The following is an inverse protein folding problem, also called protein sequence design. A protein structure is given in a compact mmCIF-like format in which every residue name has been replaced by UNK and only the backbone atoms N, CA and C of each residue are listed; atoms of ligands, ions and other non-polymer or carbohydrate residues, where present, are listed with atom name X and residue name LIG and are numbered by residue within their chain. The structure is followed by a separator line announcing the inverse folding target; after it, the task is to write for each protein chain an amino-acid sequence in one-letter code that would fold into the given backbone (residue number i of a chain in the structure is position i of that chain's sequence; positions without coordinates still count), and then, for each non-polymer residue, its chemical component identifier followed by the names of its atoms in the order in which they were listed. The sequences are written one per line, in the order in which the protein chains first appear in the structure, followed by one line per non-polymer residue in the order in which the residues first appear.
data_IF_258505551674
#
_entry.id   IF_258505551674
#
_cell.length_a   1.000
_cell.length_b   1.000
_cell.length_c   1.000
_cell.angle_alpha   90.00
_cell.angle_beta   90.00
_cell.angle_gamma   90.00
#
_symmetry.space_group_name_H-M   'P 1'
#
loop_
_entity.id
_entity.type
_entity.pdbx_description
1 polymer ?
#
# COMPACT_ATOMS: atom_id res chain seq x y z
N UNK A 1 23.92 15.08 -12.62
CA UNK A 1 22.91 16.16 -13.02
C UNK A 1 22.40 17.20 -12.22
N UNK A 2 23.16 18.14 -11.05
CA UNK A 2 22.51 18.96 -10.32
C UNK A 2 21.42 19.82 -10.62
N UNK A 3 20.45 19.35 -10.71
CA UNK A 3 18.81 20.12 -11.09
C UNK A 3 18.93 21.29 -10.14
N UNK A 4 18.00 22.33 -10.60
CA UNK A 4 17.71 23.47 -9.43
C UNK A 4 16.53 23.20 -8.94
N UNK A 5 16.40 22.97 -7.60
CA UNK A 5 14.98 22.46 -6.96
C UNK A 5 14.01 23.50 -7.16
N UNK A 6 13.75 24.48 -7.62
CA UNK A 6 12.96 25.53 -7.93
C UNK A 6 12.19 25.64 -9.18
N UNK A 7 13.08 24.88 -10.38
CA UNK A 7 12.41 24.58 -11.82
C UNK A 7 11.73 23.44 -12.16
N UNK A 8 10.87 23.69 -12.90
CA UNK A 8 10.26 22.64 -13.26
C UNK A 8 11.05 22.17 -14.54
N UNK A 9 11.24 20.84 -14.57
CA UNK A 9 12.25 20.22 -15.73
C UNK A 9 10.95 19.64 -16.68
N UNK A 10 11.28 20.69 -17.87
CA UNK A 10 10.43 19.89 -19.07
C UNK A 10 11.09 18.96 -19.94
N UNK A 11 11.12 17.86 -19.81
CA UNK A 11 11.88 16.64 -21.35
C UNK A 11 10.81 16.87 -22.25
N UNK A 12 11.47 16.48 -23.90
CA UNK A 12 10.54 16.77 -24.47
C UNK A 12 11.30 16.10 -26.34
N UNK A 13 10.43 15.43 -27.17
CA UNK A 13 11.17 14.62 -28.14
C UNK A 13 10.20 14.18 -29.15
N UNK A 14 10.24 14.17 -30.19
CA UNK A 14 9.76 14.56 -31.31
C UNK A 14 10.22 12.84 -32.03
N UNK A 15 8.94 12.03 -32.31
CA UNK A 15 9.07 10.50 -33.01
C UNK A 15 9.96 10.05 -31.80
N UNK A 16 10.80 8.92 -32.52
CA UNK A 16 11.51 8.05 -31.39
C UNK A 16 12.53 8.99 -30.47
N UNK A 17 13.09 10.17 -30.47
CA UNK A 17 13.33 11.64 -29.46
C UNK A 17 12.26 11.17 -28.47
N UNK A 18 11.06 11.69 -28.96
CA UNK A 18 9.91 11.44 -27.70
C UNK A 18 9.83 10.02 -27.19
N UNK A 19 10.17 8.87 -27.30
CA UNK A 19 10.25 7.81 -26.66
C UNK A 19 11.44 7.76 -25.88
N UNK A 20 13.01 7.97 -26.74
CA UNK A 20 13.76 8.25 -25.38
C UNK A 20 13.37 9.55 -24.28
N UNK A 21 13.01 10.35 -24.72
CA UNK A 21 12.57 11.25 -23.55
C UNK A 21 11.76 10.40 -22.60
N UNK A 22 10.81 9.77 -22.79
CA UNK A 22 9.96 8.83 -22.18
C UNK A 22 10.40 8.52 -21.38
N UNK A 23 11.24 7.03 -21.92
CA UNK A 23 12.84 6.42 -21.25
C UNK A 23 13.66 7.30 -20.30
N UNK A 24 13.95 8.35 -20.58
CA UNK A 24 14.87 8.98 -19.57
C UNK A 24 14.04 9.06 -19.01
N UNK A 25 12.43 9.98 -18.72
CA UNK A 25 12.04 10.90 -17.69
C UNK A 25 11.69 9.34 -16.69
N UNK A 26 11.64 8.20 -17.19
CA UNK A 26 11.41 7.15 -15.81
C UNK A 26 12.86 6.94 -15.40
N UNK A 27 13.78 6.90 -16.22
CA UNK A 27 15.08 7.03 -15.55
C UNK A 27 15.12 7.85 -14.27
N UNK A 28 14.83 9.20 -14.77
CA UNK A 28 14.84 10.24 -13.52
C UNK A 28 13.55 10.00 -12.32
N UNK A 29 12.59 9.59 -12.68
CA UNK A 29 11.66 9.06 -11.77
C UNK A 29 12.40 8.07 -10.64
N UNK A 30 13.05 7.13 -11.01
CA UNK A 30 13.02 6.07 -10.52
C UNK A 30 15.14 6.63 -9.61
N UNK A 31 15.26 7.36 -10.19
CA UNK A 31 16.93 8.21 -9.92
C UNK A 31 16.79 8.61 -9.03
N UNK A 32 16.02 10.17 -8.98
CA UNK A 32 15.76 11.26 -7.99
C UNK A 32 14.53 11.06 -7.23
N UNK A 33 14.95 11.45 -5.68
CA UNK A 33 13.80 11.48 -4.77
C UNK A 33 13.21 13.10 -4.96
N UNK A 34 11.98 12.89 -5.69
CA UNK A 34 11.03 14.08 -5.61
C UNK A 34 10.12 14.30 -4.97
N UNK A 35 10.12 13.91 -3.45
CA UNK A 35 10.04 14.43 -2.18
C UNK A 35 10.04 16.05 -1.83
N UNK A 36 11.58 16.10 -2.15
CA UNK A 36 12.48 17.44 -2.46
C UNK A 36 12.66 18.44 -3.24
N UNK A 37 11.95 17.74 -4.42
CA UNK A 37 12.27 18.47 -5.92
C UNK A 37 10.90 18.20 -6.71
N UNK A 38 10.59 19.34 -7.51
CA UNK A 38 9.40 19.71 -8.62
C UNK A 38 9.53 18.54 -9.30
N UNK A 39 8.56 17.39 -9.69
CA UNK A 39 8.67 16.61 -10.75
C UNK A 39 8.77 16.76 -12.15
N UNK A 40 9.55 16.21 -13.31
CA UNK A 40 9.43 16.38 -14.19
C UNK A 40 8.01 16.23 -15.04
N UNK A 41 8.29 17.06 -16.08
CA UNK A 41 7.06 16.85 -17.30
C UNK A 41 7.74 16.18 -18.36
N UNK A 42 7.30 15.14 -18.58
CA UNK A 42 7.46 15.21 -20.29
C UNK A 42 6.25 15.19 -21.48
N UNK A 43 7.00 15.51 -22.32
CA UNK A 43 6.24 16.24 -23.44
C UNK A 43 6.24 15.55 -24.68
N UNK A 44 5.81 14.49 -25.29
CA UNK A 44 6.02 13.99 -26.64
C UNK A 44 5.74 14.24 -27.79
N UNK A 45 5.66 14.42 -29.05
CA UNK A 45 5.17 14.92 -30.25
C UNK A 45 5.43 13.42 -31.30
N UNK A 46 4.27 12.73 -31.41
CA UNK A 46 3.94 11.41 -32.29
C UNK A 46 5.55 10.84 -32.27
N UNK A 47 5.31 9.90 -30.92
CA UNK A 47 6.33 8.77 -30.31
C UNK A 47 5.11 8.21 -30.50
N UNK A 48 6.45 6.75 -30.77
CA UNK A 48 5.48 5.28 -31.08
C UNK A 48 5.58 5.12 -29.75
N UNK A 49 4.73 4.25 -29.28
CA UNK A 49 4.76 3.60 -27.49
C UNK A 49 5.67 2.96 -27.28
N UNK A 50 5.94 3.15 -25.66
CA UNK A 50 6.83 2.53 -24.92
C UNK A 50 6.48 1.61 -24.04
N UNK A 51 6.97 0.00 -24.22
CA UNK A 51 7.06 -0.33 -23.28
C UNK A 51 5.39 -1.80 -23.53
N UNK A 52 5.57 -2.53 -22.64
CA UNK A 52 4.74 -3.96 -22.76
C UNK A 52 3.38 -3.47 -21.34
N UNK A 53 2.96 -4.44 -20.96
CA UNK A 53 1.49 -4.57 -20.30
C UNK A 53 2.60 -4.94 -18.90
N UNK A 54 3.65 -5.27 -18.94
CA UNK A 54 4.76 -5.37 -17.86
C UNK A 54 4.80 -4.21 -17.17
N UNK A 55 5.54 -2.33 -17.78
CA UNK A 55 5.88 -1.52 -18.10
C UNK A 55 4.54 -0.58 -17.29
N UNK A 56 3.28 -0.69 -18.12
CA UNK A 56 2.58 -0.06 -18.25
C UNK A 56 1.42 -0.41 -16.95
N UNK A 57 1.64 -1.22 -16.30
CA UNK A 57 1.18 -2.10 -15.03
C UNK A 57 1.99 -1.34 -13.78
N UNK A 58 3.18 -1.27 -14.11
CA UNK A 58 4.22 -0.89 -12.74
C UNK A 58 4.01 0.94 -12.86
N UNK A 59 3.76 1.70 -13.86
CA UNK A 59 3.47 2.57 -13.87
C UNK A 59 2.19 2.95 -13.59
N UNK A 60 1.10 2.66 -14.04
CA UNK A 60 -0.34 2.74 -13.27
C UNK A 60 -0.47 2.38 -11.86
N UNK A 61 0.21 1.92 -11.34
CA UNK A 61 0.34 1.41 -9.64
C UNK A 61 0.89 2.83 -9.12
N UNK A 62 1.52 3.96 -9.81
CA UNK A 62 2.35 4.80 -9.81
C UNK A 62 1.11 6.25 -10.08
N UNK A 63 0.26 6.88 -9.82
CA UNK A 63 -0.69 7.81 -10.60
C UNK A 63 0.28 9.43 -10.35
N UNK A 64 1.39 9.39 -9.94
CA UNK A 64 1.95 10.35 -9.92
C UNK A 64 3.29 10.33 -10.60
N UNK A 65 3.68 9.59 -11.23
CA UNK A 65 4.20 8.65 -12.29
C UNK A 65 3.94 8.98 -13.34
N UNK A 66 2.90 8.45 -13.27
CA UNK A 66 2.04 8.40 -14.53
C UNK A 66 1.44 10.00 -15.27
N UNK A 67 1.12 10.64 -14.37
CA UNK A 67 1.15 12.37 -14.37
C UNK A 67 1.86 13.12 -14.74
N UNK A 68 3.36 12.49 -15.09
CA UNK A 68 4.59 13.04 -15.42
C UNK A 68 4.36 12.90 -16.72
N UNK A 69 3.23 12.31 -17.98
CA UNK A 69 3.47 12.19 -19.47
C UNK A 69 2.71 12.55 -20.15
N UNK A 70 2.48 13.52 -21.37
CA UNK A 70 1.92 13.93 -21.69
C UNK A 70 1.96 13.22 -23.36
N UNK A 71 1.51 12.82 -23.85
CA UNK A 71 1.44 12.77 -25.41
C UNK A 71 0.84 13.05 -26.14
N UNK A 72 1.13 13.93 -26.93
CA UNK A 72 0.52 14.98 -28.19
C UNK A 72 0.78 14.08 -29.33
N UNK A 73 -0.28 13.72 -30.11
CA UNK A 73 -0.53 12.67 -30.93
C UNK A 73 -1.53 13.03 -32.11
N UNK A 74 -1.06 13.17 -33.57
CA UNK A 74 -1.89 13.63 -34.47
C UNK A 74 -2.85 12.40 -35.13
N UNK A 75 -3.96 12.94 -35.25
CA UNK A 75 -4.56 11.95 -35.89
C UNK A 75 -4.26 11.22 -37.27
N UNK A 76 -3.48 12.60 -37.73
CA UNK A 76 -2.44 12.62 -39.52
C UNK A 76 -1.33 11.39 -39.31
N UNK A 77 -0.98 11.30 -37.97
CA UNK A 77 0.77 11.06 -38.00
C UNK A 77 0.66 9.10 -37.85
N UNK A 78 1.27 8.64 -39.02
CA UNK A 78 1.26 6.92 -38.55
C UNK A 78 1.96 6.77 -37.41
N UNK A 79 3.21 7.17 -37.11
CA UNK A 79 4.09 6.82 -36.08
C UNK A 79 3.69 6.46 -35.08
N UNK A 80 2.57 6.89 -34.15
CA UNK A 80 2.58 6.16 -32.53
C UNK A 80 1.46 5.16 -32.72
N UNK A 81 1.45 4.67 -34.14
CA UNK A 81 0.34 3.73 -34.28
C UNK A 81 0.95 1.91 -35.11
N UNK A 82 2.52 2.57 -35.29
CA UNK A 82 3.28 1.64 -35.93
C UNK A 82 3.59 0.23 -34.86
N UNK A 83 3.19 0.42 -33.34
CA UNK A 83 3.46 -0.67 -32.94
C UNK A 83 1.90 -1.15 -32.11
N UNK A 84 1.44 -0.68 -32.48
CA UNK A 84 -0.08 -0.99 -31.97
C UNK A 84 -0.73 -2.93 -32.08
N UNK A 85 0.23 -2.98 -33.22
CA UNK A 85 -0.43 -4.25 -33.93
C UNK A 85 0.90 -4.75 -34.97
N UNK A 86 1.42 -6.31 -34.82
CA UNK A 86 2.26 -7.01 -35.90
C UNK A 86 1.89 -6.99 -36.96
N UNK A 87 2.00 -6.04 -38.32
CA UNK A 87 1.94 -6.19 -39.66
C UNK A 87 2.64 -7.31 -40.05
N UNK A 88 1.26 -8.51 -40.04
CA UNK A 88 1.61 -10.16 -40.73
C UNK A 88 1.69 -10.56 -39.63
N UNK A 89 0.40 -11.41 -38.95
CA UNK A 89 0.48 -12.83 -38.31
C UNK A 89 1.21 -13.63 -39.50
N UNK A 90 2.46 -14.56 -39.26
CA UNK A 90 2.74 -15.71 -40.18
C UNK A 90 1.60 -16.75 -39.84
N UNK A 91 0.72 -17.11 -41.07
CA UNK A 91 -0.14 -18.31 -40.73
C UNK A 91 0.08 -19.55 -40.38
N UNK A 92 1.64 -19.43 -39.67
CA UNK A 92 1.58 -20.76 -38.83
C UNK A 92 2.11 -20.54 -37.55
N UNK A 93 1.55 -21.04 -36.14
CA UNK A 93 2.51 -21.48 -35.36
C UNK A 93 1.64 -20.55 -33.98
N UNK A 94 1.15 -21.13 -33.51
CA UNK A 94 0.42 -20.68 -31.54
C UNK A 94 1.84 -20.18 -30.99
N UNK A 95 2.00 -19.08 -31.08
CA UNK A 95 3.27 -18.33 -30.46
C UNK A 95 2.26 -17.45 -29.53
N UNK A 96 2.59 -17.28 -28.29
CA UNK A 96 1.13 -16.39 -27.51
C UNK A 96 1.57 -15.09 -27.75
N UNK A 97 0.52 -14.99 -27.73
CA UNK A 97 0.68 -12.75 -28.01
C UNK A 97 1.10 -12.31 -26.82
N UNK A 98 2.23 -12.08 -26.76
CA UNK A 98 2.90 -11.57 -25.74
C UNK A 98 3.88 -10.28 -25.21
N UNK A 99 3.94 -9.52 -26.40
CA UNK A 99 4.13 -8.51 -26.44
C UNK A 99 3.99 -7.46 -27.61
N UNK A 100 2.82 -6.91 -26.80
CA UNK A 100 1.61 -6.11 -27.35
C UNK A 100 2.27 -4.27 -26.62
N UNK A 101 2.86 -3.50 -26.99
CA UNK A 101 3.07 -1.83 -26.76
C UNK A 101 1.91 -1.64 -25.85
N UNK A 102 1.52 -1.09 -24.84
CA UNK A 102 0.76 -0.02 -24.14
C UNK A 102 1.26 1.11 -23.83
N UNK A 103 0.19 2.06 -23.86
CA UNK A 103 -0.29 3.22 -24.12
C UNK A 103 0.20 3.61 -21.85
N UNK A 104 0.32 4.49 -21.80
CA UNK A 104 0.69 5.28 -20.38
C UNK A 104 0.76 6.37 -20.66
N UNK A 105 0.60 7.30 -19.28
CA UNK A 105 0.38 8.91 -18.95
C UNK A 105 -1.24 9.15 -19.61
N UNK A 106 -0.73 10.58 -20.08
CA UNK A 106 -2.46 11.36 -20.87
C UNK A 106 -1.83 11.62 -22.32
N UNK A 107 -2.39 10.88 -23.32
CA UNK A 107 -2.47 11.26 -24.36
C UNK A 107 -3.24 12.21 -24.90
N UNK A 108 -3.03 13.21 -25.78
CA UNK A 108 -3.53 14.40 -26.19
C UNK A 108 -3.63 14.48 -27.72
N UNK A 109 -5.16 13.38 -28.21
CA UNK A 109 -5.33 13.47 -29.68
C UNK A 109 -5.92 14.96 -29.91
N UNK A 110 -5.11 14.85 -31.55
CA UNK A 110 -5.60 16.40 -31.92
C UNK A 110 -5.81 15.81 -33.40
N UNK A 111 -6.93 16.87 -33.98
CA UNK A 111 -7.36 16.70 -35.17
C UNK A 111 -7.30 18.22 -35.41
N UNK A 112 -7.68 18.58 -36.93
CA UNK A 112 -8.34 20.09 -37.48
C UNK A 112 -9.55 20.60 -36.38
N UNK A 113 -10.14 19.94 -36.30
CA UNK A 113 -11.19 19.79 -35.28
C UNK A 113 -11.00 20.08 -33.72
N UNK A 114 -9.78 20.36 -33.23
CA UNK A 114 -9.60 20.11 -32.04
C UNK A 114 -8.59 19.23 -31.39
N UNK A 115 -8.41 19.02 -30.40
CA UNK A 115 -8.24 18.32 -29.28
C UNK A 115 -9.00 17.69 -27.73
N UNK A 116 -8.78 16.21 -27.75
CA UNK A 116 -9.15 15.66 -26.53
C UNK A 116 -7.93 15.18 -25.61
N UNK A 117 -7.73 14.82 -24.34
CA UNK A 117 -7.14 14.23 -23.37
C UNK A 117 -7.89 13.21 -22.66
N UNK A 118 -6.85 11.78 -23.12
CA UNK A 118 -7.22 10.91 -22.75
C UNK A 118 -6.53 9.99 -21.55
N UNK A 119 -6.56 9.11 -20.48
CA UNK A 119 -5.74 8.30 -19.65
C UNK A 119 -6.08 6.87 -19.87
N UNK A 120 -6.65 6.32 -19.84
CA UNK A 120 -7.78 5.10 -20.09
C UNK A 120 -6.54 4.27 -21.44
N UNK A 121 -5.44 3.03 -20.91
CA UNK A 121 -4.89 3.10 -21.95
C UNK A 121 -5.73 2.15 -22.69
N UNK A 122 -6.66 1.06 -22.41
CA UNK A 122 -7.90 0.64 -23.68
C UNK A 122 -7.67 1.42 -25.11
N UNK A 123 -8.67 2.54 -23.98
CA UNK A 123 -9.23 3.69 -24.78
C UNK A 123 -8.41 4.54 -25.77
N UNK A 124 -7.67 4.81 -25.48
CA UNK A 124 -5.89 5.14 -26.12
C UNK A 124 -5.61 4.27 -27.27
N UNK A 125 -5.83 2.79 -27.12
CA UNK A 125 -5.38 2.06 -28.02
C UNK A 125 -6.28 1.72 -28.94
N UNK A 126 -8.25 2.30 -28.63
CA UNK A 126 -9.00 2.03 -29.95
C UNK A 126 -9.33 3.30 -30.43
N UNK A 127 -8.93 4.39 -29.83
CA UNK A 127 -9.21 5.64 -30.47
C UNK A 127 -7.54 5.92 -31.22
N UNK A 128 -5.96 4.80 -31.22
CA UNK A 128 -5.25 5.66 -32.16
C UNK A 128 -5.73 4.55 -33.19
N UNK A 129 -6.22 3.64 -33.17
CA UNK A 129 -6.39 2.29 -34.18
C UNK A 129 -7.72 3.24 -35.46
N UNK A 130 -8.88 3.85 -34.53
CA UNK A 130 -9.61 4.08 -34.91
C UNK A 130 -9.30 5.42 -35.72
N UNK A 131 -9.00 6.26 -35.01
CA UNK A 131 -8.44 8.01 -35.62
C UNK A 131 -7.61 7.86 -36.95
N UNK A 132 -7.24 6.69 -37.35
CA UNK A 132 -6.21 6.47 -38.51
C UNK A 132 -6.96 6.29 -39.96
N UNK A 133 -6.44 7.44 -40.51
CA UNK A 133 -7.07 7.88 -42.05
C UNK A 133 -5.84 7.00 -42.59
N UNK A 134 -6.61 5.43 -43.40
CA UNK A 134 -6.19 5.25 -44.51
C UNK A 134 -5.91 6.21 -45.74
N UNK A 135 -5.08 6.96 -45.61
CA UNK A 135 -4.70 7.79 -47.11
C UNK A 135 -3.62 7.63 -47.41
N UNK A 136 -3.04 6.89 -48.52
CA UNK A 136 -1.40 6.04 -48.22
C UNK A 136 -1.46 7.62 -49.34
N UNK A 137 -0.19 8.75 -48.89
CA UNK A 137 0.44 9.51 -49.01
C UNK A 137 2.16 9.26 -48.91
N UNK A 138 2.39 9.07 -49.53
CA UNK A 138 4.02 8.72 -48.54
C UNK A 138 4.25 10.51 -48.15
N UNK A 139 4.15 10.27 -46.65
CA UNK A 139 4.63 11.58 -46.04
C UNK A 139 5.43 11.91 -45.93
N UNK A 140 6.22 12.96 -46.53
CA UNK A 140 7.70 13.57 -46.46
C UNK A 140 7.79 13.83 -44.89
N UNK A 141 8.98 13.61 -44.10
CA UNK A 141 9.27 13.38 -42.54
C UNK A 141 8.61 15.09 -42.17
N UNK A 142 9.21 15.95 -43.29
CA UNK A 142 9.16 17.03 -42.97
C UNK A 142 7.72 17.86 -42.49
N UNK A 143 6.69 16.84 -43.36
CA UNK A 143 4.89 17.23 -43.26
C UNK A 143 4.95 17.18 -41.94
N UNK A 144 5.32 15.90 -41.37
CA UNK A 144 4.78 15.70 -39.82
C UNK A 144 5.50 16.63 -39.27
N UNK A 145 6.75 16.92 -39.14
CA UNK A 145 6.95 18.09 -37.97
C UNK A 145 6.19 19.36 -38.02
N UNK A 146 5.76 20.08 -39.41
CA UNK A 146 4.60 21.02 -39.63
C UNK A 146 3.96 20.74 -39.25
N UNK A 147 2.82 19.61 -39.14
CA UNK A 147 1.62 18.89 -38.24
C UNK A 147 1.47 19.62 -37.30
N UNK A 148 2.42 19.07 -36.36
CA UNK A 148 2.92 19.11 -34.76
C UNK A 148 2.93 20.94 -34.71
N UNK A 149 3.88 21.76 -35.25
CA UNK A 149 4.09 23.23 -35.34
C UNK A 149 2.30 23.82 -35.42
N UNK A 150 1.40 23.24 -35.99
CA UNK A 150 -0.08 23.97 -36.60
C UNK A 150 -0.60 23.86 -35.01
N UNK A 151 -0.60 22.38 -34.87
CA UNK A 151 -1.15 22.09 -33.50
C UNK A 151 -0.86 22.83 -32.00
N UNK A 152 1.12 23.28 -32.05
CA UNK A 152 0.76 23.96 -30.96
C UNK A 152 0.77 25.26 -30.72
N UNK A 153 0.22 26.02 -32.23
CA UNK A 153 0.38 27.11 -32.39
C UNK A 153 -1.77 27.18 -32.15
N UNK A 154 -1.97 26.13 -32.87
CA UNK A 154 -3.74 26.00 -32.52
C UNK A 154 -4.24 26.32 -31.58
N UNK A 155 -3.42 25.37 -30.13
CA UNK A 155 -3.33 25.34 -29.13
C UNK A 155 -3.32 26.96 -28.33
N UNK A 156 -2.12 27.26 -28.80
CA UNK A 156 -1.73 28.92 -28.03
C UNK A 156 -2.89 29.93 -28.14
N UNK A 157 -3.69 30.12 -29.85
CA UNK A 157 -4.50 30.52 -29.81
C UNK A 157 -5.56 30.68 -29.12
N UNK A 158 -6.05 29.53 -28.30
CA UNK A 158 -7.25 28.94 -27.44
C UNK A 158 -7.95 30.06 -27.75
N UNK A 159 -9.35 29.16 -28.54
CA UNK A 159 -10.82 29.35 -27.93
C UNK A 159 -11.25 27.66 -28.63
N UNK A 160 -11.24 26.75 -27.42
CA UNK A 160 -11.70 25.29 -27.53
C UNK A 160 -13.49 25.45 -27.52
N UNK A 161 -14.08 26.41 -28.42
CA UNK A 161 -15.30 26.16 -28.81
C UNK A 161 -15.75 25.68 -30.47
N UNK A 162 -16.25 24.65 -30.37
CA UNK A 162 -17.02 23.92 -31.64
C UNK A 162 -18.41 24.38 -31.01
N UNK A 163 -19.26 25.21 -31.57
CA UNK A 163 -20.68 25.58 -31.48
C UNK A 163 -21.51 24.46 -31.92
N UNK A 164 -21.36 23.39 -30.54
CA UNK A 164 -22.06 22.23 -30.69
C UNK A 164 -23.49 22.07 -30.33
N UNK A 165 -23.97 23.07 -30.22
CA UNK A 165 -25.82 23.60 -30.02
C UNK A 165 -26.38 22.76 -30.69
N UNK A 166 -25.94 22.32 -32.39
CA UNK A 166 -26.72 21.51 -32.64
C UNK A 166 -26.55 20.26 -33.53
N UNK A 167 -25.50 19.38 -32.60
CA UNK A 167 -25.23 18.05 -32.51
C UNK A 167 -25.57 17.01 -31.01
N UNK A 168 -26.02 17.20 -30.28
CA UNK A 168 -26.75 17.09 -28.96
C UNK A 168 -28.26 16.85 -29.21
N UNK A 169 -28.95 15.78 -28.71
CA UNK A 169 -30.20 15.72 -28.72
C UNK A 169 -30.32 16.13 -26.69
N UNK A 170 -31.28 16.88 -26.35
CA UNK A 170 -31.40 17.73 -25.16
C UNK A 170 -31.88 16.67 -24.11
N UNK A 171 -31.84 15.30 -24.39
CA UNK A 171 -31.80 14.11 -23.99
C UNK A 171 -30.85 13.43 -23.08
N UNK A 172 -29.69 13.89 -23.75
CA UNK A 172 -28.61 12.66 -23.38
C UNK A 172 -27.64 13.48 -22.38
N UNK A 173 -27.55 12.25 -21.77
CA UNK A 173 -26.88 12.48 -20.01
C UNK A 173 -25.42 12.98 -20.12
N UNK A 174 -24.72 14.12 -19.54
CA UNK A 174 -24.05 14.92 -19.15
C UNK A 174 -22.62 14.24 -20.16
N UNK A 175 -22.43 13.38 -18.92
CA UNK A 175 -21.11 12.53 -19.27
C UNK A 175 -21.08 11.93 -20.70
N UNK A 176 -21.99 11.19 -21.04
CA UNK A 176 -21.75 10.87 -22.24
C UNK A 176 -22.17 12.01 -23.08
N UNK A 177 -22.92 13.41 -23.35
CA UNK A 177 -22.61 14.50 -24.01
C UNK A 177 -21.33 15.16 -24.27
N UNK A 178 -20.13 14.92 -22.95
CA UNK A 178 -18.75 15.19 -22.86
C UNK A 178 -18.24 14.12 -23.76
N UNK A 179 -18.52 13.15 -23.65
CA UNK A 179 -17.73 11.73 -24.47
C UNK A 179 -17.80 12.54 -25.83
N UNK A 180 -19.16 12.17 -26.38
CA UNK A 180 -19.48 12.97 -27.77
C UNK A 180 -18.44 13.85 -27.95
N UNK A 181 -18.51 15.37 -27.38
CA UNK A 181 -18.01 16.66 -27.86
C UNK A 181 -16.24 16.14 -27.80
N UNK A 182 -15.82 15.31 -26.98
CA UNK A 182 -14.36 14.94 -27.01
C UNK A 182 -14.09 14.13 -28.34
N UNK A 183 -14.73 13.51 -28.90
CA UNK A 183 -15.37 12.43 -30.07
C UNK A 183 -14.78 13.24 -31.14
N UNK A 184 -16.01 14.02 -31.05
CA UNK A 184 -16.19 14.91 -32.15
C UNK A 184 -14.67 16.12 -32.39
N UNK A 185 -14.20 16.03 -31.36
CA UNK A 185 -12.77 17.13 -31.50
C UNK A 185 -12.14 16.79 -32.08
N UNK A 186 -11.65 15.39 -31.84
CA UNK A 186 -10.32 14.35 -32.59
C UNK A 186 -11.09 13.94 -33.26
N UNK A 187 -12.37 14.30 -34.49
CA UNK A 187 -12.21 13.79 -35.97
C UNK A 187 -13.09 12.45 -36.34
N UNK A 188 -13.24 11.99 -35.10
CA UNK A 188 -14.53 10.36 -34.89
C UNK A 188 -15.12 10.30 -35.28
N UNK A 189 -16.09 11.52 -35.16
CA UNK A 189 -17.29 11.77 -35.27
C UNK A 189 -17.58 12.94 -36.04
N UNK A 190 -18.21 12.85 -36.98
CA UNK A 190 -18.84 14.04 -38.00
C UNK A 190 -19.99 14.20 -37.55
N UNK A 191 -20.79 15.50 -38.50
CA UNK A 191 -21.76 15.71 -38.12
C UNK A 191 -22.84 14.77 -38.95
N UNK A 192 -24.00 15.19 -38.57
CA UNK A 192 -25.06 13.88 -39.16
C UNK A 192 -25.75 14.33 -40.41
N UNK A 193 -25.48 15.57 -41.14
CA UNK A 193 -25.08 15.38 -42.72
C UNK A 193 -24.18 14.97 -43.36
N UNK A 194 -23.73 13.91 -43.00
CA UNK A 194 -22.26 13.27 -43.69
C UNK A 194 -22.18 11.83 -44.00
N UNK A 195 -23.47 11.04 -43.34
CA UNK A 195 -23.61 9.90 -43.00
C UNK A 195 -24.30 9.03 -43.59
N UNK A 196 -23.48 7.80 -44.86
CA UNK A 196 -24.37 6.78 -44.97
C UNK A 196 -25.08 5.92 -44.14
N UNK A 197 -26.23 5.45 -44.01
CA UNK A 197 -26.86 4.67 -43.44
C UNK A 197 -26.03 3.26 -43.20
N UNK A 198 -25.07 3.10 -41.79
CA UNK A 198 -24.56 1.43 -41.62
C UNK A 198 -23.32 1.67 -40.73
N UNK A 199 -22.87 2.62 -40.34
CA UNK A 199 -21.74 2.80 -39.25
C UNK A 199 -21.69 2.66 -37.74
N UNK A 200 -22.93 2.86 -37.44
CA UNK A 200 -23.14 3.42 -36.28
C UNK A 200 -22.75 2.39 -34.75
N UNK A 201 -22.65 1.30 -35.10
CA UNK A 201 -22.67 0.19 -33.92
C UNK A 201 -21.43 0.61 -33.32
N UNK A 202 -20.48 0.80 -33.84
CA UNK A 202 -19.10 0.77 -33.17
C UNK A 202 -18.76 1.82 -32.58
N UNK A 203 -19.50 2.72 -32.95
CA UNK A 203 -18.65 3.94 -32.00
C UNK A 203 -19.45 4.18 -30.71
N UNK A 204 -20.91 3.74 -30.84
CA UNK A 204 -22.16 3.81 -29.58
C UNK A 204 -21.04 2.82 -28.71
N UNK A 205 -20.70 1.89 -28.96
CA UNK A 205 -19.96 0.59 -28.15
C UNK A 205 -18.57 0.88 -27.61
N UNK A 206 -18.00 2.38 -28.29
CA UNK A 206 -16.81 3.11 -27.73
C UNK A 206 -17.17 3.91 -26.31
N UNK A 207 -18.61 4.82 -27.23
CA UNK A 207 -18.97 6.28 -26.26
C UNK A 207 -19.24 5.00 -24.68
N UNK A 208 -20.14 4.31 -24.72
CA UNK A 208 -20.77 3.45 -24.02
C UNK A 208 -19.17 2.50 -23.12
N UNK A 209 -18.25 2.20 -23.41
CA UNK A 209 -17.07 1.72 -22.71
C UNK A 209 -16.53 2.69 -21.82
N UNK A 210 -16.46 3.79 -22.99
CA UNK A 210 -15.56 5.08 -22.30
C UNK A 210 -16.28 5.72 -20.70
N UNK A 211 -17.67 5.77 -20.79
CA UNK A 211 -18.35 5.57 -20.00
C UNK A 211 -18.29 4.89 -18.82
N UNK A 212 -18.19 3.62 -18.75
CA UNK A 212 -18.38 2.42 -17.70
C UNK A 212 -16.80 2.93 -17.30
N UNK A 213 -16.00 3.10 -18.03
CA UNK A 213 -14.71 3.38 -17.40
C UNK A 213 -14.10 4.64 -16.61
N UNK A 214 -14.93 5.91 -16.91
CA UNK A 214 -14.85 7.01 -16.14
C UNK A 214 -15.41 7.09 -14.75
N UNK A 215 -16.72 6.16 -14.98
CA UNK A 215 -17.56 5.64 -13.54
C UNK A 215 -16.90 5.18 -12.55
N UNK A 216 -16.21 3.99 -13.06
CA UNK A 216 -15.44 3.06 -12.54
C UNK A 216 -14.16 4.08 -11.62
N UNK A 217 -13.61 4.89 -12.51
CA UNK A 217 -12.67 5.43 -12.04
C UNK A 217 -13.21 6.64 -10.97
N UNK A 218 -14.22 7.40 -11.17
CA UNK A 218 -14.78 8.11 -10.13
C UNK A 218 -15.39 7.38 -8.90
N UNK A 219 -15.52 6.40 -8.71
CA UNK A 219 -16.19 5.45 -7.83
C UNK A 219 -14.37 4.78 -7.13
N UNK A 220 -13.55 4.38 -7.86
CA UNK A 220 -12.32 4.26 -6.72
C UNK A 220 -11.72 5.43 -6.62
N UNK A 221 -11.91 6.62 -7.16
CA UNK A 221 -11.73 7.75 -6.09
C UNK A 221 -12.26 8.31 -5.32
N UNK A 222 -13.72 7.37 -5.10
CA UNK A 222 -14.50 7.83 -3.84
C UNK A 222 -13.41 7.48 -2.49
N UNK A 223 -12.22 6.56 -2.66
CA UNK A 223 -11.80 6.41 -0.69
C UNK A 223 -10.91 7.83 -1.06
N UNK A 224 -11.44 8.74 -0.08
CA UNK A 224 -11.00 9.70 1.14
C UNK A 224 -9.75 10.31 0.84
N UNK A 225 -9.11 11.56 0.71
CA UNK A 225 -8.38 12.37 0.63
C UNK A 225 -7.27 11.79 1.90
N UNK A 226 -6.28 11.54 1.23
CA UNK A 226 -5.19 10.68 2.22
C UNK A 226 -4.60 11.32 3.41
N UNK A 227 -4.87 13.00 3.40
CA UNK A 227 -4.45 13.93 4.67
C UNK A 227 -5.94 13.56 5.96
N UNK A 228 -6.94 13.23 5.15
CA UNK A 228 -8.22 13.38 6.17
C UNK A 228 -8.08 11.97 6.67
N UNK A 229 -7.85 10.81 6.09
CA UNK A 229 -7.08 9.56 6.21
C UNK A 229 -6.60 9.42 7.19
N UNK A 230 -5.01 9.68 7.77
CA UNK A 230 -4.20 10.17 8.45
C UNK A 230 -4.37 10.37 9.88
N UNK A 231 -5.27 11.44 9.52
CA UNK A 231 -5.33 12.20 10.84
C UNK A 231 -6.80 11.41 11.65
N UNK A 232 -7.30 10.76 11.18
CA UNK A 232 -8.02 9.71 11.89
C UNK A 232 -7.70 8.76 12.07
N UNK A 233 -6.94 8.23 11.26
CA UNK A 233 -5.99 7.25 12.15
C UNK A 233 -4.76 7.38 13.25
N UNK A 234 -4.46 9.00 13.33
CA UNK A 234 -3.62 9.63 14.61
C UNK A 234 -5.00 9.90 16.06
N UNK A 235 -5.91 10.13 15.53
CA UNK A 235 -7.31 10.13 16.27
C UNK A 235 -7.66 8.79 16.86
N UNK A 236 -7.30 7.68 15.73
CA UNK A 236 -7.55 6.11 16.42
C UNK A 236 -6.48 6.02 17.41
N UNK A 237 -5.29 6.27 16.29
CA UNK A 237 -4.17 5.52 17.61
C UNK A 237 -4.37 6.61 19.37
N UNK A 238 -3.97 7.39 19.21
CA UNK A 238 -4.57 8.45 20.49
C UNK A 238 -6.12 7.54 21.40
N UNK A 239 -6.68 7.14 20.59
CA UNK A 239 -7.60 6.21 21.39
C UNK A 239 -7.04 5.32 22.04
N UNK A 240 -6.48 4.39 21.64
CA UNK A 240 -6.17 2.80 21.70
C UNK A 240 -4.92 3.58 23.36
N UNK A 241 -4.27 4.67 22.98
CA UNK A 241 -3.06 4.86 24.01
C UNK A 241 -4.39 5.58 25.35
N UNK A 242 -5.28 6.20 25.05
CA UNK A 242 -6.19 6.18 26.20
C UNK A 242 -6.92 5.45 26.93
N UNK A 243 -7.29 4.31 25.93
CA UNK A 243 -8.39 3.11 26.19
C UNK A 243 -7.03 2.20 27.00
N UNK A 244 -5.74 2.16 26.77
CA UNK A 244 -4.38 1.70 27.77
C UNK A 244 -4.11 1.57 28.77
N UNK A 245 -4.87 3.25 28.89
CA UNK A 245 -4.42 4.51 30.07
C UNK A 245 -5.52 3.71 31.17
N UNK A 246 -7.02 3.89 30.92
CA UNK A 246 -7.82 3.61 31.46
C UNK A 246 -8.36 1.99 31.90
N UNK A 247 -7.14 1.30 31.12
CA UNK A 247 -7.62 -0.53 31.77
C UNK A 247 -6.02 -0.34 32.54
N UNK A 248 -4.88 0.33 32.43
CA UNK A 248 -3.86 0.17 33.52
C UNK A 248 -4.51 1.13 35.11
N UNK A 249 -5.52 1.80 34.98
CA UNK A 249 -6.08 2.49 35.71
C UNK A 249 -6.87 1.65 37.06
N UNK A 250 -7.27 0.48 36.34
CA UNK A 250 -8.28 -0.33 36.86
C UNK A 250 -7.64 -2.20 37.29
N UNK A 251 -5.86 -1.94 36.93
CA UNK A 251 -4.86 -2.57 37.32
C UNK A 251 -5.46 -4.12 36.27
N UNK A 252 -5.79 -4.26 35.40
CA UNK A 252 -6.14 -5.26 34.72
C UNK A 252 -5.36 -5.36 33.75
N UNK A 253 -5.04 -4.14 32.96
CA UNK A 253 -4.24 -3.74 31.43
C UNK A 253 -5.38 -4.33 30.56
N UNK A 254 -4.68 -3.33 29.07
CA UNK A 254 -6.00 -3.39 27.94
C UNK A 254 -6.07 -4.65 27.38
N UNK A 255 -4.96 -5.76 27.03
CA UNK A 255 -5.34 -7.24 26.87
C UNK A 255 -6.39 -7.66 27.32
N UNK A 256 -5.94 -7.96 28.60
CA UNK A 256 -6.87 -8.77 29.66
C UNK A 256 -8.39 -8.24 29.34
N UNK A 257 -8.56 -6.72 29.66
CA UNK A 257 -9.32 -5.93 29.86
C UNK A 257 -10.76 -6.43 28.54
N UNK A 258 -9.56 -6.20 27.31
CA UNK A 258 -10.36 -6.26 25.58
C UNK A 258 -10.63 -8.14 25.56
N UNK A 259 -9.48 -8.77 26.39
CA UNK A 259 -9.62 -10.54 26.40
C UNK A 259 -11.12 -11.18 27.11
N UNK A 260 -11.71 -10.77 28.04
CA UNK A 260 -12.22 -10.85 29.48
C UNK A 260 -13.84 -9.70 29.40
N UNK A 261 -13.40 -8.71 27.90
CA UNK A 261 -14.53 -7.50 28.32
C UNK A 261 -15.89 -7.70 27.35
N UNK A 262 -16.85 -7.22 27.61
CA UNK A 262 -18.42 -7.02 26.89
C UNK A 262 -19.20 -5.49 27.44
N UNK A 263 -17.95 -4.34 28.12
CA UNK A 263 -18.50 -3.18 27.99
C UNK A 263 -18.98 -2.49 27.21
N UNK A 264 -19.54 -0.96 26.68
CA UNK A 264 -19.56 -0.24 25.68
C UNK A 264 -18.26 0.16 25.36
N UNK A 265 -17.46 0.40 26.08
CA UNK A 265 -16.02 0.65 25.61
C UNK A 265 -15.55 -0.20 24.76
N UNK A 266 -15.53 -1.70 24.54
CA UNK A 266 -15.19 -2.32 23.90
C UNK A 266 -15.54 -2.28 22.92
N UNK A 267 -17.37 -2.16 22.90
CA UNK A 267 -17.33 -2.01 21.28
C UNK A 267 -17.11 -1.11 20.05
N UNK A 268 -16.36 0.31 21.22
CA UNK A 268 -15.71 1.08 19.87
C UNK A 268 -14.26 0.86 19.41
N UNK A 269 -13.36 0.23 20.62
CA UNK A 269 -12.76 -0.28 20.66
C UNK A 269 -12.48 -1.35 19.35
N UNK A 270 -12.87 -1.98 18.90
CA UNK A 270 -13.42 -3.06 18.03
C UNK A 270 -13.46 -2.60 16.65
N UNK A 271 -14.85 -1.42 16.86
CA UNK A 271 -14.83 -0.49 15.62
C UNK A 271 -13.12 0.21 15.56
N UNK A 272 -12.72 0.85 16.16
CA UNK A 272 -11.49 1.60 15.85
C UNK A 272 -10.08 0.64 15.29
N UNK A 273 -10.19 -1.10 16.36
CA UNK A 273 -9.27 -1.84 15.65
C UNK A 273 -9.96 -2.18 14.53
N UNK A 274 -10.59 -2.42 13.82
CA UNK A 274 -11.36 -2.75 12.45
C UNK A 274 -10.71 -2.01 11.25
N UNK A 275 -10.87 -0.33 12.06
CA UNK A 275 -10.65 0.83 10.56
C UNK A 275 -9.09 0.70 10.70
N UNK A 276 -8.12 0.72 11.88
CA UNK A 276 -6.69 0.53 11.72
C UNK A 276 -5.86 -0.69 11.00
N UNK A 277 -6.96 -1.63 11.26
CA UNK A 277 -6.43 -3.16 10.70
C UNK A 277 -6.23 -2.88 9.03
N UNK A 278 -7.37 -2.48 8.45
CA UNK A 278 -7.74 -2.54 7.26
C UNK A 278 -7.41 -1.22 6.59
N UNK A 279 -6.63 -0.15 7.03
CA UNK A 279 -5.87 1.07 6.77
C UNK A 279 -4.17 0.28 6.57
N UNK A 280 -3.65 -0.47 7.81
CA UNK A 280 -2.22 -0.65 7.48
C UNK A 280 -2.60 -1.89 6.25
N UNK A 281 -3.30 -3.16 6.32
CA UNK A 281 -3.56 -3.87 5.29
C UNK A 281 -3.11 -3.30 3.63
N UNK A 282 -3.94 -2.50 3.46
CA UNK A 282 -4.14 -1.61 2.64
C UNK A 282 -2.73 -0.57 2.32
N UNK A 283 -2.32 -0.34 3.33
CA UNK A 283 -1.02 0.38 3.47
C UNK A 283 0.34 -0.65 2.77
N UNK A 284 0.33 -1.93 3.45
CA UNK A 284 1.03 -3.21 3.65
C UNK A 284 1.17 -3.72 2.20
N UNK A 285 -0.19 -3.98 1.81
CA UNK A 285 -0.17 -4.18 0.06
C UNK A 285 0.18 -3.29 -1.00
N UNK A 286 -0.15 -1.80 -0.81
CA UNK A 286 0.43 -1.13 -1.67
C UNK A 286 2.03 -1.01 -1.60
N UNK A 287 2.65 -1.13 -0.54
CA UNK A 287 4.05 -1.03 -0.33
C UNK A 287 4.76 -2.40 -0.87
N UNK A 288 4.11 -3.52 -0.92
CA UNK A 288 4.59 -4.63 -2.02
C UNK A 288 4.48 -4.70 -2.79
N UNK A 289 3.54 -3.61 -4.00
CA UNK A 289 3.51 -4.00 -4.76
C UNK A 289 4.59 -2.70 -6.15
N UNK A 290 5.24 -1.99 -4.84
CA UNK A 290 6.28 -0.88 -5.50
C UNK A 290 7.39 -1.51 -5.60
N UNK A 291 8.11 -0.98 -7.38
CA UNK A 291 9.48 -1.60 -7.10
C UNK A 291 10.35 -0.51 -6.25
N UNK A 292 10.53 -0.83 -5.03
CA UNK A 292 11.33 0.11 -4.15
C UNK A 292 12.60 -0.82 -3.69
N UNK A 293 13.37 0.43 -4.45
CA UNK A 293 15.14 0.27 -3.95
C UNK A 293 14.96 0.25 -2.64
N UNK A 294 15.81 -0.66 -2.10
CA UNK A 294 16.58 -0.33 -0.35
C UNK A 294 16.63 1.29 0.00
N UNK A 295 16.04 2.17 1.03
CA UNK A 295 16.62 2.96 1.48
C UNK A 295 15.85 4.10 1.42
N UNK A 296 14.40 3.80 1.12
CA UNK A 296 13.98 5.39 0.56
C UNK A 296 13.26 6.12 1.90
N UNK A 297 14.03 7.23 2.22
CA UNK A 297 13.41 8.19 3.53
C UNK A 297 11.33 8.12 3.60
N UNK A 298 11.02 7.65 2.97
CA UNK A 298 9.44 7.34 3.08
C UNK A 298 9.04 5.88 4.04
N UNK A 299 10.13 5.04 3.59
CA UNK A 299 9.99 3.61 4.60
C UNK A 299 10.17 4.14 6.09
N UNK A 300 11.08 5.03 6.42
CA UNK A 300 11.12 5.35 7.85
C UNK A 300 10.29 5.69 8.58
N UNK A 301 9.75 6.60 8.56
CA UNK A 301 8.29 7.11 9.29
C UNK A 301 7.01 6.73 9.14
N UNK A 302 6.71 5.96 7.56
CA UNK A 302 5.83 5.11 7.76
C UNK A 302 5.83 3.68 8.10
N UNK A 303 7.38 3.02 8.11
CA UNK A 303 7.47 2.27 9.08
C UNK A 303 7.41 2.68 11.21
N UNK A 304 8.03 3.56 11.22
CA UNK A 304 7.56 3.86 12.85
C UNK A 304 6.04 4.16 13.54
N UNK A 305 4.76 4.48 12.34
CA UNK A 305 4.27 3.90 12.10
C UNK A 305 3.49 2.58 12.46
N UNK A 306 4.17 2.42 11.65
CA UNK A 306 3.51 0.59 11.24
C UNK A 306 3.67 -0.28 12.75
N UNK A 307 4.66 0.04 12.74
CA UNK A 307 5.40 -0.14 14.07
C UNK A 307 4.94 -0.26 15.05
N UNK A 308 4.64 1.17 15.91
CA UNK A 308 3.14 1.59 16.64
C UNK A 308 2.31 0.95 16.48
N UNK A 309 1.66 0.84 15.66
CA UNK A 309 0.18 0.42 15.28
C UNK A 309 0.54 -0.66 15.26
N UNK A 310 1.48 -2.38 14.75
CA UNK A 310 1.73 -3.53 15.46
C UNK A 310 1.64 -4.01 17.05
N UNK A 311 2.64 -3.37 17.23
CA UNK A 311 3.06 -3.48 18.77
C UNK A 311 1.36 -2.77 19.77
N UNK A 312 0.55 -2.00 19.26
CA UNK A 312 -0.42 -1.75 20.10
C UNK A 312 -1.65 -2.26 20.09
N UNK A 313 -2.06 -3.17 18.41
CA UNK A 313 -2.94 -3.46 17.99
C UNK A 313 -3.06 -4.80 17.70
N UNK A 314 -1.96 -5.82 17.53
CA UNK A 314 -1.43 -7.64 17.45
C UNK A 314 -1.81 -7.93 18.46
N UNK A 315 -1.53 -7.34 20.00
CA UNK A 315 -2.19 -8.12 20.84
C UNK A 315 -3.42 -8.26 21.11
N UNK A 316 -4.21 -7.57 20.51
CA UNK A 316 -6.10 -7.30 20.80
C UNK A 316 -6.34 -8.62 19.83
N UNK A 317 -5.67 -8.86 18.50
CA UNK A 317 -6.04 -9.85 17.46
C UNK A 317 -5.56 -10.99 18.02
N UNK A 318 -4.45 -11.27 18.90
CA UNK A 318 -4.47 -12.10 19.57
C UNK A 318 -4.78 -12.67 21.16
N UNK A 319 -5.59 -11.58 21.26
CA UNK A 319 -6.92 -11.89 22.70
C UNK A 319 -7.92 -12.40 21.89
N UNK A 320 -7.87 -11.76 20.94
CA UNK A 320 -9.54 -12.42 20.03
C UNK A 320 -8.88 -13.56 19.25
N UNK A 321 -8.29 -14.19 19.30
CA UNK A 321 -7.51 -15.18 18.71
C UNK A 321 -7.34 -16.40 19.86
N UNK A 322 -6.99 -16.03 20.77
CA UNK A 322 -6.61 -17.17 21.78
C UNK A 322 -8.47 -17.00 22.85
N UNK A 323 -9.32 -16.21 23.11
CA UNK A 323 -10.64 -16.24 23.37
C UNK A 323 -11.59 -17.05 22.59
N UNK A 324 -11.09 -17.29 21.61
CA UNK A 324 -12.11 -18.81 20.28
C UNK A 324 -11.64 -19.92 20.98
N UNK A 325 -10.45 -20.49 21.56
CA UNK A 325 -9.96 -21.67 21.64
C UNK A 325 -8.97 -22.13 20.83
N UNK A 326 -8.51 -21.11 19.86
CA UNK A 326 -7.32 -21.33 18.79
C UNK A 326 -5.90 -21.45 19.47
N UNK A 327 -5.42 -21.95 19.29
CA UNK A 327 -3.72 -22.28 19.81
C UNK A 327 -2.44 -21.83 18.53
N UNK A 328 -1.31 -21.90 19.10
CA UNK A 328 -0.33 -21.98 18.05
C UNK A 328 -0.63 -20.19 16.88
N UNK A 329 -1.03 -19.07 17.38
CA UNK A 329 -0.86 -18.15 16.71
C UNK A 329 0.30 -17.64 15.93
N UNK A 330 1.42 -17.55 16.31
CA UNK A 330 2.50 -17.02 15.60
C UNK A 330 2.91 -17.92 14.04
N UNK A 331 2.73 -18.98 13.64
CA UNK A 331 2.45 -19.92 13.47
C UNK A 331 1.24 -20.07 12.23
N UNK A 332 -0.02 -20.17 12.99
CA UNK A 332 -1.00 -20.47 12.33
C UNK A 332 -2.41 -19.64 11.83
N UNK A 333 -1.62 -18.29 13.40
CA UNK A 333 -3.04 -17.68 13.26
C UNK A 333 -2.98 -15.70 12.79
N UNK A 334 -1.47 -16.05 12.49
CA UNK A 334 -0.78 -14.68 12.79
C UNK A 334 -1.10 -13.45 10.94
N UNK A 335 -1.77 -12.70 10.57
CA UNK A 335 -2.01 -11.92 9.56
C UNK A 335 -0.30 -11.79 8.69
N UNK A 336 -0.95 -11.59 7.28
CA UNK A 336 0.13 -11.16 6.38
C UNK A 336 0.88 -9.31 7.22
N UNK A 337 0.05 -8.47 7.35
CA UNK A 337 0.38 -7.29 7.46
C UNK A 337 1.32 -7.31 8.96
N UNK A 338 1.38 -7.94 9.59
CA UNK A 338 2.54 -7.49 10.96
C UNK A 338 3.42 -8.48 11.03
N UNK A 339 3.73 -9.24 10.17
CA UNK A 339 4.93 -10.28 9.90
C UNK A 339 5.62 -9.61 8.88
N UNK A 340 4.75 -8.83 7.99
CA UNK A 340 6.01 -7.64 6.88
C UNK A 340 6.28 -6.65 7.38
N UNK A 341 5.43 -5.88 8.51
CA UNK A 341 5.85 -4.39 8.95
C UNK A 341 6.75 -5.19 10.32
N UNK A 342 6.91 -6.04 10.51
CA UNK A 342 7.69 -6.94 11.42
C UNK A 342 9.46 -6.64 10.69
N UNK A 343 9.66 -7.56 9.44
CA UNK A 343 10.46 -7.81 8.92
C UNK A 343 11.18 -6.59 8.35
N UNK A 344 9.96 -5.69 7.71
CA UNK A 344 10.93 -4.19 7.17
C UNK A 344 11.24 -3.66 8.39
N UNK A 345 10.83 -3.94 9.33
CA UNK A 345 11.73 -3.13 10.91
C UNK A 345 12.98 -3.63 10.94
N UNK A 346 12.95 -5.27 11.22
CA UNK A 346 14.40 -5.84 11.38
C UNK A 346 15.43 -5.57 10.02
N UNK A 347 14.94 -5.35 8.69
CA UNK A 347 16.15 -5.04 7.74
C UNK A 347 16.68 -3.65 7.80
N UNK A 348 15.76 -2.33 8.40
CA UNK A 348 16.66 -1.36 9.04
C UNK A 348 16.88 -1.23 9.93
N UNK A 349 16.45 -1.96 10.96
CA UNK A 349 17.62 -2.16 12.23
C UNK A 349 18.74 -2.94 12.45
N UNK A 350 19.23 -3.84 11.62
CA UNK A 350 19.92 -4.56 11.36
C UNK A 350 21.54 -3.78 10.79
N UNK A 351 21.06 -2.20 10.70
CA UNK A 351 21.77 -1.32 10.15
C UNK A 351 22.54 -0.46 11.37
N UNK A 352 21.63 -0.60 12.25
CA UNK A 352 21.30 0.68 13.65
C UNK A 352 21.96 0.03 14.78
N UNK A 353 23.07 0.26 15.32
CA UNK A 353 24.37 -0.63 16.31
C UNK A 353 23.56 0.15 17.65
N UNK A 354 23.24 -0.84 18.49
CA UNK A 354 22.95 -0.64 20.34
C UNK A 354 22.27 -0.04 21.00
N UNK A 355 21.23 -0.72 22.34
CA UNK A 355 20.53 -0.43 23.16
C UNK A 355 21.18 0.98 23.54
N UNK A 356 20.14 2.01 23.83
CA UNK A 356 20.64 3.33 23.86
C UNK A 356 19.63 3.54 25.59
N UNK A 357 20.42 4.53 26.88
CA UNK A 357 20.64 4.21 27.95
C UNK A 357 18.59 5.00 28.07
N UNK A 358 17.94 6.03 26.60
CA UNK A 358 16.94 6.29 26.26
C UNK A 358 15.68 5.10 26.74
N UNK A 359 15.99 3.75 26.58
CA UNK A 359 14.58 2.89 26.80
C UNK A 359 14.47 2.71 28.15
N UNK A 360 15.75 2.49 29.27
CA UNK A 360 15.77 2.24 30.54
C UNK A 360 14.75 3.31 30.98
N UNK A 361 14.89 4.64 30.63
CA UNK A 361 14.31 5.80 31.01
C UNK A 361 12.70 6.15 30.76
N UNK A 362 12.49 5.23 29.95
CA UNK A 362 10.90 5.67 28.90
C UNK A 362 10.37 4.30 29.18
N UNK A 363 10.29 3.13 29.75
CA UNK A 363 9.80 1.80 29.71
C UNK A 363 8.82 1.87 30.56
N UNK A 364 8.47 3.23 31.50
CA UNK A 364 7.01 3.21 31.78
C UNK A 364 5.58 3.48 30.89
N UNK A 365 6.44 3.77 29.81
CA UNK A 365 4.93 4.55 28.97
C UNK A 365 5.60 3.41 27.24
N UNK A 366 6.70 3.01 27.43
CA UNK A 366 6.51 2.09 26.01
C UNK A 366 5.84 0.94 25.83
N UNK A 367 5.41 0.27 24.60
CA UNK A 367 5.13 -0.59 24.48
C UNK A 367 5.85 -2.14 24.29
N UNK A 368 5.40 -3.01 24.51
CA UNK A 368 6.32 -4.41 24.19
C UNK A 368 6.97 -4.44 22.53
N UNK A 369 8.28 -4.54 22.57
CA UNK A 369 8.59 -4.36 21.28
C UNK A 369 8.73 -5.45 20.42
N UNK A 370 7.94 -6.48 21.14
CA UNK A 370 7.85 -8.14 20.36
C UNK A 370 6.08 -8.29 20.57
N UNK A 371 5.24 -8.27 19.78
CA UNK A 371 4.04 -7.71 19.99
C UNK A 371 3.40 -9.04 19.77
N UNK A 372 4.22 -10.00 19.62
CA UNK A 372 3.68 -11.63 19.50
C UNK A 372 3.58 -12.14 21.11
N UNK A 373 4.46 -11.13 22.08
CA UNK A 373 4.44 -11.31 23.59
C UNK A 373 3.07 -12.10 24.30
N UNK A 374 2.26 -11.20 24.01
CA UNK A 374 0.78 -11.94 24.82
C UNK A 374 0.39 -13.69 24.39
N UNK A 375 1.01 -14.01 22.84
CA UNK A 375 0.90 -15.08 22.04
C UNK A 375 1.82 -16.18 22.86
N UNK A 376 2.76 -15.82 23.64
CA UNK A 376 4.39 -16.28 24.35
C UNK A 376 3.25 -16.90 25.48
N UNK A 377 2.87 -16.07 26.29
CA UNK A 377 1.94 -16.60 27.68
C UNK A 377 0.57 -17.04 27.68
N UNK A 378 -0.37 -17.10 26.35
CA UNK A 378 -0.92 -18.29 26.13
C UNK A 378 -0.63 -19.60 26.01
N UNK A 379 0.20 -19.65 25.55
CA UNK A 379 0.96 -20.98 24.96
C UNK A 379 1.63 -21.52 26.43
N UNK A 380 2.87 -20.21 26.89
CA UNK A 380 3.02 -20.44 28.07
C UNK A 380 2.20 -21.46 29.34
N UNK A 381 0.74 -20.60 29.22
CA UNK A 381 -0.38 -21.22 30.66
C UNK A 381 -0.86 -22.51 29.96
N UNK A 382 -1.30 -22.56 28.59
CA UNK A 382 -1.27 -23.75 28.48
C UNK A 382 -0.91 -24.68 28.19
N UNK A 383 0.95 -24.93 28.42
CA UNK A 383 1.77 -25.76 28.56
C UNK A 383 1.93 -26.23 30.68
N UNK A 384 1.05 -24.85 31.36
CA UNK A 384 1.30 -25.04 32.56
C UNK A 384 -0.23 -25.95 32.87
N UNK A 385 -1.22 -25.95 32.23
CA UNK A 385 -2.06 -26.66 32.84
C UNK A 385 -2.39 -28.29 31.73
N UNK A 386 -1.74 -28.06 30.89
CA UNK A 386 -1.36 -29.94 30.53
C UNK A 386 -0.09 -30.58 31.73
N UNK A 387 1.31 -29.59 31.79
CA UNK A 387 1.84 -30.48 33.11
C UNK A 387 0.73 -30.64 34.22
N UNK A 388 -0.10 -29.57 34.90
CA UNK A 388 -1.05 -29.54 35.79
C UNK A 388 -2.52 -31.19 35.74
N UNK A 389 -2.04 -31.25 33.90
CA UNK A 389 -3.20 -32.31 33.90
C UNK A 389 -3.06 -33.95 34.12
N UNK A 390 -3.38 -34.91 34.83
CA UNK A 390 -3.41 -36.29 34.75
C UNK A 390 -3.40 -37.25 33.40
N UNK A 391 -4.29 -36.35 32.47
CA UNK A 391 -4.58 -37.24 30.95
C UNK A 391 -3.38 -36.64 29.53
N UNK A 392 -1.98 -35.92 30.23
CA UNK A 392 -1.21 -35.81 29.22
C UNK A 392 -0.16 -37.10 29.48
N UNK A 393 0.29 -37.11 28.40
CA UNK A 393 1.51 -38.43 27.77
C UNK A 393 2.67 -37.66 28.12
N UNK A 394 3.59 -38.38 28.87
CA UNK A 394 5.17 -38.01 28.78
C UNK A 394 5.49 -37.11 28.26
N UNK A 395 5.08 -37.41 26.79
CA UNK A 395 6.62 -36.59 25.54
C UNK A 395 5.51 -35.01 25.84
N UNK A 396 4.24 -34.82 25.78
CA UNK A 396 3.88 -33.94 25.91
C UNK A 396 3.99 -33.07 27.64
N UNK A 397 4.40 -33.48 28.64
CA UNK A 397 4.64 -33.22 29.98
C UNK A 397 6.16 -32.48 29.34
N UNK A 398 7.01 -33.46 28.98
CA UNK A 398 8.30 -33.20 28.69
C UNK A 398 8.73 -31.53 27.85
N UNK A 399 7.90 -32.00 26.66
CA UNK A 399 8.11 -30.65 25.55
C UNK A 399 7.54 -29.76 26.23
N UNK A 400 6.08 -29.43 26.95
CA UNK A 400 5.63 -28.35 28.04
C UNK A 400 6.82 -27.64 28.98
N UNK A 401 7.36 -28.46 29.24
CA UNK A 401 8.37 -28.18 30.43
C UNK A 401 9.44 -26.88 29.79
N UNK A 402 10.26 -27.90 28.36
CA UNK A 402 10.91 -27.37 27.57
C UNK A 402 10.32 -26.11 26.80
N UNK A 403 8.93 -25.75 26.66
CA UNK A 403 8.19 -24.66 26.39
C UNK A 403 8.60 -23.48 27.32
N UNK A 404 8.31 -23.92 28.84
CA UNK A 404 7.98 -23.15 29.42
C UNK A 404 9.23 -22.59 30.22
N UNK A 405 10.86 -23.03 29.92
CA UNK A 405 11.93 -22.77 30.11
C UNK A 405 12.32 -21.63 28.74
N UNK A 406 12.22 -21.99 27.58
CA UNK A 406 12.35 -21.19 26.56
C UNK A 406 11.52 -20.20 27.17
N UNK A 407 9.88 -19.73 27.27
CA UNK A 407 9.53 -18.59 27.28
C UNK A 407 10.21 -18.22 28.85
N UNK A 408 10.30 -18.41 30.06
CA UNK A 408 11.01 -18.04 30.98
C UNK A 408 12.76 -17.01 30.61
N UNK A 409 13.03 -17.64 29.77
CA UNK A 409 14.50 -17.01 29.04
C UNK A 409 14.01 -16.17 28.58
N UNK A 410 12.65 -15.99 27.48
CA UNK A 410 12.55 -15.02 26.87
C UNK A 410 11.90 -13.58 27.48
N UNK A 411 11.35 -13.66 28.58
CA UNK A 411 10.51 -12.96 29.53
C UNK A 411 12.09 -12.35 29.85
N UNK A 412 13.07 -13.24 30.36
CA UNK A 412 14.59 -11.95 31.20
C UNK A 412 15.19 -11.77 30.36
N UNK A 413 15.15 -11.77 29.02
CA UNK A 413 16.15 -11.34 27.98
C UNK A 413 15.09 -9.80 27.65
N UNK A 414 13.89 -9.82 27.28
CA UNK A 414 13.05 -8.74 27.42
C UNK A 414 12.78 -7.80 28.40
N UNK A 415 13.33 -8.19 29.93
CA UNK A 415 13.30 -7.07 30.89
C UNK A 415 14.54 -6.60 31.12
N UNK A 416 15.79 -7.83 30.73
CA UNK A 416 16.88 -7.10 31.03
C UNK A 416 17.18 -6.12 29.61
N UNK A 417 16.68 -6.31 28.55
CA UNK A 417 16.81 -4.75 27.45
C UNK A 417 15.75 -3.88 27.83
N UNK A 418 14.81 -4.00 28.63
CA UNK A 418 13.63 -2.97 28.96
C UNK A 418 12.53 -2.96 27.58
N UNK A 419 12.52 -3.90 27.13
CA UNK A 419 11.75 -3.81 25.75
C UNK A 419 10.41 -4.79 26.11
N UNK A 420 10.00 -4.83 27.30
CA UNK A 420 8.65 -5.24 27.84
C UNK A 420 8.08 -4.19 28.67
N UNK A 421 6.82 -3.72 28.61
CA UNK A 421 5.99 -2.80 29.21
C UNK A 421 5.47 -3.34 30.48
N UNK A 422 4.97 -2.66 31.58
CA UNK A 422 5.44 -2.41 32.65
C UNK A 422 4.25 -3.48 33.08
N UNK A 423 2.87 -3.20 31.64
CA UNK A 423 1.68 -3.40 32.31
C UNK A 423 1.34 -5.33 32.34
N UNK A 424 2.63 -5.73 32.18
CA UNK A 424 2.65 -7.39 32.63
C UNK A 424 2.96 -7.47 33.86
N UNK A 425 3.00 -6.64 34.43
CA UNK A 425 3.00 -6.89 36.01
C UNK A 425 2.02 -6.75 37.01
N UNK A 426 0.93 -6.00 36.32
CA UNK A 426 -0.59 -5.61 37.13
C UNK A 426 -1.30 -7.05 37.52
N UNK A 427 -1.91 -7.10 38.64
CA UNK A 427 -2.06 -7.99 39.12
C UNK A 427 -3.00 -8.56 38.66
N UNK A 428 -3.94 -8.70 37.97
CA UNK A 428 -5.29 -9.47 36.96
C UNK A 428 -4.50 -9.42 35.42
N UNK A 429 -3.12 -9.18 35.12
CA UNK A 429 -2.78 -9.64 34.07
C UNK A 429 -2.72 -11.66 33.58
N UNK A 430 -2.74 -11.69 32.30
CA UNK A 430 -2.37 -12.88 32.36
C UNK A 430 -1.28 -13.49 32.01
N UNK A 431 -0.09 -12.68 32.51
CA UNK A 431 0.97 -12.80 32.66
C UNK A 431 1.20 -13.18 34.21
N UNK A 432 0.29 -12.13 35.35
CA UNK A 432 0.91 -12.43 36.59
C UNK A 432 -0.02 -14.01 36.88
N UNK A 433 -0.85 -14.02 36.35
CA UNK A 433 -1.44 -15.36 36.15
C UNK A 433 -1.11 -16.44 35.72
N UNK A 434 -0.42 -16.72 34.21
CA UNK A 434 0.76 -17.76 34.24
C UNK A 434 1.92 -17.78 35.56
N UNK A 435 2.10 -16.85 35.89
CA UNK A 435 3.44 -16.35 36.89
C UNK A 435 2.92 -17.37 38.26
N UNK A 436 1.80 -17.22 38.34
CA UNK A 436 1.40 -17.88 39.96
C UNK A 436 1.54 -19.67 39.70
N UNK A 437 0.55 -20.03 38.18
CA UNK A 437 0.44 -21.03 37.85
C UNK A 437 1.76 -21.68 37.88
N UNK A 438 2.98 -21.16 37.28
CA UNK A 438 4.13 -21.28 37.15
C UNK A 438 4.87 -22.00 38.10
N UNK A 439 4.92 -20.97 39.04
CA UNK A 439 5.52 -20.64 40.59
C UNK A 439 4.85 -22.27 41.31
N UNK A 440 3.82 -22.59 41.12
CA UNK A 440 3.21 -23.52 41.78
C UNK A 440 3.95 -25.02 40.63
N UNK A 441 3.66 -25.46 40.18
CA UNK A 441 5.07 -26.70 38.78
C UNK A 441 6.30 -26.40 39.85
N UNK A 442 7.00 -25.27 39.72
CA UNK A 442 7.84 -25.07 40.28
C UNK A 442 8.58 -26.13 41.61
N UNK A 443 7.58 -25.19 42.77
CA UNK A 443 7.08 -25.38 44.03
C UNK A 443 7.55 -27.09 43.88
N UNK A 444 6.54 -27.50 43.28
CA UNK A 444 6.24 -29.34 43.54
C UNK A 444 7.31 -29.94 42.80
N UNK A 445 8.17 -29.50 42.08
CA UNK A 445 9.38 -29.83 41.40
C UNK A 445 8.84 -30.77 40.42
N UNK A 446 7.67 -30.50 39.80
CA UNK A 446 7.46 -31.06 38.43
C UNK A 446 8.85 -30.90 37.54
N UNK A 447 9.18 -29.48 37.54
CA UNK A 447 10.07 -29.04 36.35
C UNK A 447 12.04 -29.70 36.60
N UNK A 448 11.69 -31.18 38.19
CA UNK A 448 12.85 -31.47 38.10
C UNK A 448 13.73 -31.00 38.97
N UNK A 449 14.09 -32.08 40.22
CA UNK A 449 14.56 -31.25 41.60
C UNK A 449 16.09 -30.67 41.39
N UNK A 450 16.57 -30.81 40.44
CA UNK A 450 17.60 -29.79 39.57
C UNK A 450 17.05 -28.35 39.41
N UNK A 451 15.82 -28.10 38.69
CA UNK A 451 15.66 -27.17 38.49
C UNK A 451 15.96 -26.12 38.95
N UNK A 452 16.28 -24.61 38.68
CA UNK A 452 16.49 -23.23 39.20
C UNK A 452 15.73 -22.77 38.43
N UNK A 453 14.72 -22.00 38.78
CA UNK A 453 14.02 -20.80 38.11
C UNK A 453 14.79 -19.38 38.38
N UNK A 454 15.61 -18.66 37.03
CA UNK A 454 15.38 -17.66 37.31
C UNK A 454 15.09 -16.12 37.65
N UNK A 455 13.88 -16.75 37.01
CA UNK A 455 13.04 -15.21 37.06
C UNK A 455 12.37 -15.67 38.82
N UNK A 456 12.41 -16.65 39.22
CA UNK A 456 11.40 -16.94 40.34
C UNK A 456 12.06 -16.38 41.70
N UNK A 457 13.32 -15.82 42.07
CA UNK A 457 13.83 -14.97 42.58
C UNK A 457 13.66 -13.05 42.46
N UNK A 458 13.65 -12.85 41.21
CA UNK A 458 13.29 -11.84 41.30
C UNK A 458 11.70 -11.13 41.67
N UNK A 459 10.53 -12.47 40.86
CA UNK A 459 9.00 -12.20 41.17
C UNK A 459 8.73 -12.36 42.25
N UNK A 460 9.56 -13.46 43.21
CA UNK A 460 9.10 -13.31 44.94
C UNK A 460 9.63 -12.27 45.71
N UNK A 461 10.90 -11.73 45.00
CA UNK A 461 11.10 -10.63 46.24
C UNK A 461 10.53 -9.21 45.16
N UNK A 462 9.32 -9.41 44.90
CA UNK A 462 8.86 -8.04 44.25
C UNK A 462 9.77 -7.43 43.52
N UNK A 463 10.87 -7.11 43.27
CA UNK A 463 11.70 -6.45 42.83
C UNK A 463 11.41 -5.42 41.23
N UNK A 464 10.30 -6.80 40.51
CA UNK A 464 9.66 -5.84 39.35
C UNK A 464 8.61 -4.75 39.61
N UNK A 465 8.48 -4.65 40.70
CA UNK A 465 8.04 -3.21 40.87
C UNK A 465 8.29 -1.99 40.63
N UNK A 466 10.43 -1.74 40.71
CA UNK A 466 11.22 -0.86 40.62
C UNK A 466 11.42 -0.82 38.69
N UNK A 467 11.05 -1.64 37.95
CA UNK A 467 10.97 -2.18 36.36
C UNK A 467 10.36 -0.47 36.00
N UNK A 468 9.26 -0.21 36.06
CA UNK A 468 8.55 0.86 35.47
C UNK A 468 9.32 2.34 35.73
N UNK A 469 10.20 2.48 37.05
CA UNK A 469 10.94 3.58 36.89
C UNK A 469 12.19 3.25 36.46
N UNK A 470 12.67 2.20 35.84
CA UNK A 470 14.03 1.73 35.11
C UNK A 470 15.21 1.79 36.22
N UNK A 471 14.73 0.87 37.51
CA UNK A 471 15.42 0.53 38.74
C UNK A 471 15.82 -0.41 39.52
N UNK A 472 15.38 -1.46 37.74
CA UNK A 472 15.21 -2.90 38.04
C UNK A 472 16.57 -3.31 38.06
N UNK A 473 17.80 -3.28 38.04
CA UNK A 473 18.98 -4.52 38.42
C UNK A 473 18.64 -6.03 37.88
N UNK A 474 19.09 -7.16 36.84
CA UNK A 474 18.88 -8.45 36.60
C UNK A 474 20.01 -8.56 36.32
N UNK A 475 20.34 -10.07 37.16
CA UNK A 475 21.71 -10.41 37.11
C UNK A 475 22.42 -10.71 35.76
#
# INVERSE_FOLDING_TARGET
MQVDNSKILIITGNSLGGSVATLFTLWLLETIDFSITKRPLCITFGAPLVGDNGLQNAILKYPTWNSCFLHVVSDQDPVPRVLISPHNPPATESASQTNVYKPFGTFLLCSESGCACFEDSQTILDLLRATYSEAPGNQNPNQVLELYREIVEYLNRKVICGDTTGLLQWTTPPLRAGIIIQLLAIGLIRPQSLQPQGQNNGLDNLITEIEKQEMELIMSKGQGNPSKTLNEIKIRMAYFEWYKKYCKEKRIGYYDSFKNGSSKTDIEVVKFKTILTRYWECEVDEAEKKPQKEGAPFRTVWLGAGTNFRRMIEPLDIAEYYNKGLKDYINQGRPKHYKQLEQWLKEIEKLASSPSQLKKQNVGSSLTEDSCFWAHVEEARISCKLLSSRESSTGEKELSKHNLIQFENHVLSLMKNYAVSPEIFLPQSSFMLWWKEYEEIVRKGIMGASYHSPLTDLMKNRSYQNYATGGLEIP
#
